data_IF_109421746686
#
_entry.id   IF_109421746686
#
_cell.length_a   1.000
_cell.length_b   1.000
_cell.length_c   1.000
_cell.angle_alpha   90.00
_cell.angle_beta   90.00
_cell.angle_gamma   90.00
#
_symmetry.space_group_name_H-M   'P 1'
#
loop_
_entity.id
_entity.type
_entity.pdbx_description
1 polymer ?
#
# COMPACT_ATOMS: atom_id res chain seq x y z
N UNK A 1 -18.55 -32.24 -26.98
CA UNK A 1 -18.53 -32.05 -25.96
C UNK A 1 -17.98 -30.69 -26.25
N UNK A 2 -18.60 -29.65 -25.22
CA UNK A 2 -18.23 -28.29 -26.01
C UNK A 2 -17.91 -28.42 -24.49
N UNK A 3 -16.21 -27.53 -24.47
CA UNK A 3 -15.70 -27.29 -23.34
C UNK A 3 -15.66 -25.48 -23.50
N UNK A 4 -17.02 -25.82 -22.03
CA UNK A 4 -16.89 -24.48 -21.46
C UNK A 4 -15.60 -23.64 -21.22
N UNK A 5 -15.59 -22.69 -22.29
CA UNK A 5 -14.57 -21.75 -21.43
C UNK A 5 -15.34 -20.57 -19.98
N UNK A 6 -14.29 -21.36 -19.31
CA UNK A 6 -14.21 -20.82 -18.25
C UNK A 6 -14.27 -19.44 -18.07
N UNK A 7 -15.00 -19.20 -17.81
CA UNK A 7 -14.87 -17.24 -17.88
C UNK A 7 -14.24 -16.79 -16.21
N UNK A 8 -12.86 -16.71 -16.61
CA UNK A 8 -12.41 -15.95 -15.39
C UNK A 8 -13.04 -14.89 -15.00
N UNK A 9 -13.58 -15.19 -13.84
CA UNK A 9 -13.82 -13.63 -13.16
C UNK A 9 -12.62 -12.20 -13.25
N UNK A 10 -13.29 -11.11 -13.45
CA UNK A 10 -12.01 -9.90 -13.75
C UNK A 10 -11.17 -10.14 -12.50
N UNK A 11 -10.30 -9.69 -12.25
CA UNK A 11 -9.73 -9.58 -11.43
C UNK A 11 -9.96 -8.46 -10.56
N UNK A 12 -9.36 -8.03 -9.09
CA UNK A 12 -9.59 -6.83 -8.45
C UNK A 12 -8.43 -5.80 -9.07
N UNK A 13 -9.01 -4.63 -8.75
CA UNK A 13 -7.92 -3.92 -9.13
C UNK A 13 -7.59 -2.69 -8.01
N UNK A 14 -6.90 -1.81 -8.42
CA UNK A 14 -6.47 -0.33 -7.77
C UNK A 14 -7.51 0.44 -7.91
N UNK A 15 -8.33 0.14 -9.22
CA UNK A 15 -9.36 1.36 -9.63
C UNK A 15 -10.51 0.97 -8.63
N UNK A 16 -10.89 -0.62 -8.70
CA UNK A 16 -12.53 -0.83 -7.86
C UNK A 16 -11.67 -0.93 -6.56
N UNK A 17 -10.86 -1.14 -5.71
CA UNK A 17 -10.51 -0.72 -4.22
C UNK A 17 -10.70 1.18 -4.19
N UNK A 18 -9.89 1.89 -5.27
CA UNK A 18 -10.15 3.09 -5.45
C UNK A 18 -11.80 3.83 -4.99
N UNK A 19 -12.66 3.03 -5.52
CA UNK A 19 -13.90 3.05 -5.33
C UNK A 19 -14.83 3.08 -3.68
N UNK A 20 -14.05 2.17 -3.12
CA UNK A 20 -14.55 1.52 -1.98
C UNK A 20 -14.60 2.73 -0.50
N UNK A 21 -15.17 2.38 0.12
CA UNK A 21 -15.24 3.39 1.21
C UNK A 21 -14.38 2.78 2.46
N UNK A 22 -13.94 3.37 3.46
CA UNK A 22 -12.41 3.22 4.41
C UNK A 22 -13.29 2.15 5.35
N UNK A 23 -14.51 1.26 5.40
CA UNK A 23 -15.22 0.35 6.23
C UNK A 23 -15.00 -0.93 5.76
N UNK A 24 -15.20 -0.81 3.79
CA UNK A 24 -14.98 -1.95 2.80
C UNK A 24 -13.74 -2.03 2.70
N UNK A 25 -12.69 -1.50 2.98
CA UNK A 25 -11.19 -1.59 2.63
C UNK A 25 -10.96 -1.96 4.30
N UNK A 26 -11.24 -1.54 5.46
CA UNK A 26 -10.93 -2.45 6.42
C UNK A 26 -11.23 -4.09 6.47
N UNK A 27 -12.61 -4.38 6.10
CA UNK A 27 -13.17 -5.56 5.55
C UNK A 27 -11.97 -6.17 5.29
N UNK A 28 -11.88 -5.54 4.52
CA UNK A 28 -10.86 -6.59 2.61
C UNK A 28 -9.11 -6.64 3.64
N UNK A 29 -9.13 -6.02 4.14
CA UNK A 29 -7.81 -6.07 4.78
C UNK A 29 -7.76 -7.19 6.31
N UNK A 30 -8.82 -6.83 6.63
CA UNK A 30 -8.79 -7.95 7.73
C UNK A 30 -8.71 -9.59 7.49
N UNK A 31 -9.50 -9.38 6.26
CA UNK A 31 -9.35 -10.82 5.46
C UNK A 31 -8.57 -11.26 4.95
N UNK A 32 -7.29 -10.37 5.20
CA UNK A 32 -6.35 -10.33 3.77
C UNK A 32 -5.23 -11.36 4.74
N UNK A 33 -3.84 -11.76 3.59
CA UNK A 33 -2.97 -12.75 4.22
C UNK A 33 -1.67 -12.20 3.59
N UNK A 34 -0.45 -12.51 4.45
CA UNK A 34 0.45 -12.56 3.80
C UNK A 34 1.62 -13.69 3.70
N UNK A 35 2.26 -13.53 2.35
CA UNK A 35 3.13 -14.55 1.73
C UNK A 35 3.93 -15.20 3.10
N UNK A 36 4.65 -16.08 2.94
CA UNK A 36 5.44 -17.18 3.99
C UNK A 36 6.77 -16.93 3.32
N UNK A 37 7.15 -15.52 2.03
CA UNK A 37 8.25 -15.12 1.57
C UNK A 37 8.35 -14.13 1.24
N UNK A 38 9.10 -12.92 1.94
CA UNK A 38 9.38 -11.14 1.64
C UNK A 38 10.10 -10.99 -0.12
N UNK A 39 10.49 -12.02 -0.76
CA UNK A 39 10.91 -11.91 -1.55
C UNK A 39 9.56 -12.14 -3.14
N UNK A 40 8.77 -12.64 -2.22
CA UNK A 40 7.02 -12.01 -3.27
C UNK A 40 7.06 -10.99 -3.83
N UNK A 41 7.39 -9.83 -2.71
CA UNK A 41 7.14 -8.11 -2.72
C UNK A 41 7.98 -7.51 -3.73
N UNK A 42 9.36 -8.13 -4.37
CA UNK A 42 10.24 -7.80 -4.78
C UNK A 42 9.79 -6.83 -6.09
N UNK A 43 10.36 -5.61 -6.50
CA UNK A 43 10.08 -4.80 -7.74
C UNK A 43 10.15 -3.75 -7.16
N UNK A 44 9.53 -3.46 -8.06
CA UNK A 44 8.17 -1.35 -8.62
C UNK A 44 6.96 -2.02 -8.24
N UNK A 45 5.81 -2.34 -7.22
CA UNK A 45 4.70 -2.15 -7.57
C UNK A 45 4.32 -0.88 -7.32
N UNK A 46 2.96 -0.56 -8.55
CA UNK A 46 2.47 0.38 -8.80
C UNK A 46 1.61 0.66 -7.13
N UNK A 47 1.45 2.31 -7.05
CA UNK A 47 1.17 2.18 -5.57
C UNK A 47 -0.31 3.52 -6.04
N UNK A 48 -1.43 3.32 -5.11
CA UNK A 48 -2.54 4.57 -5.18
C UNK A 48 -3.20 4.63 -3.88
N UNK A 49 -3.13 6.16 -3.58
CA UNK A 49 -3.88 5.87 -2.68
C UNK A 49 -5.47 6.04 -2.26
N UNK A 50 -5.95 5.72 -1.58
CA UNK A 50 -7.88 5.36 -1.57
C UNK A 50 -8.54 6.05 -0.71
N UNK A 51 -8.59 5.49 0.05
CA UNK A 51 -9.56 6.68 1.13
C UNK A 51 -8.81 7.57 1.97
N UNK A 52 -9.11 8.58 2.72
CA UNK A 52 -8.57 9.32 3.83
C UNK A 52 -9.97 9.03 5.09
N UNK A 53 -9.55 8.80 6.12
CA UNK A 53 -10.37 8.71 7.32
C UNK A 53 -10.44 10.40 7.65
N UNK A 54 -12.17 10.19 8.03
CA UNK A 54 -12.66 11.40 8.47
C UNK A 54 -13.04 12.49 6.88
N UNK A 55 -12.58 12.00 5.58
CA UNK A 55 -13.07 12.90 4.23
C UNK A 55 -13.79 12.56 3.65
N UNK A 56 -14.49 10.65 4.51
CA UNK A 56 -15.20 9.86 3.94
C UNK A 56 -16.68 10.59 3.60
N UNK A 57 -17.29 11.37 4.69
CA UNK A 57 -18.54 11.76 4.75
C UNK A 57 -19.29 12.85 4.51
N UNK A 58 -18.54 13.85 3.81
CA UNK A 58 -18.77 15.09 3.28
C UNK A 58 -18.48 15.67 1.73
N UNK A 59 -19.37 16.29 1.52
CA UNK A 59 -19.37 16.87 -0.04
C UNK A 59 -18.29 17.56 -0.68
N UNK A 60 -17.18 17.79 -0.07
CA UNK A 60 -16.06 17.75 -0.62
C UNK A 60 -14.89 16.61 -0.65
N UNK A 61 -15.85 15.30 -0.13
CA UNK A 61 -15.07 13.56 -0.22
C UNK A 61 -14.78 13.62 -1.58
N UNK A 62 -15.78 13.53 -2.25
CA UNK A 62 -15.69 13.48 -3.95
C UNK A 62 -14.59 13.68 -4.48
N UNK A 63 -14.19 14.57 -4.14
CA UNK A 63 -13.32 15.57 -4.92
C UNK A 63 -11.84 15.52 -4.66
N UNK A 64 -11.68 15.35 -3.08
CA UNK A 64 -10.20 15.01 -2.32
C UNK A 64 -10.28 13.73 -2.59
N UNK A 65 -11.09 12.94 -2.86
CA UNK A 65 -11.08 11.31 -2.85
C UNK A 65 -10.88 10.99 -4.43
N UNK A 66 -11.32 11.73 -5.50
CA UNK A 66 -10.85 11.81 -6.74
C UNK A 66 -9.50 12.12 -7.11
N UNK A 67 -8.94 13.21 -6.36
CA UNK A 67 -7.19 13.77 -6.31
C UNK A 67 -6.44 12.49 -5.48
N UNK A 68 -6.83 12.29 -4.57
CA UNK A 68 -5.84 11.42 -4.12
C UNK A 68 -6.10 10.16 -4.22
N UNK A 69 -7.02 9.64 -4.88
CA UNK A 69 -7.26 8.25 -5.70
C UNK A 69 -6.98 8.26 -7.40
N UNK A 70 -6.44 9.54 -7.70
CA UNK A 70 -6.39 10.02 -9.06
C UNK A 70 -4.97 9.58 -9.30
N UNK A 71 -4.93 9.06 -11.13
CA UNK A 71 -3.41 8.85 -11.48
C UNK A 71 -2.70 9.96 -11.70
N UNK A 72 -3.13 10.93 -11.11
CA UNK A 72 -2.21 12.50 -11.28
C UNK A 72 -2.11 12.90 -9.44
N UNK A 73 -2.22 11.85 -8.73
CA UNK A 73 -1.48 12.12 -7.40
C UNK A 73 0.20 11.68 -7.23
N UNK A 74 0.84 12.54 -6.61
CA UNK A 74 2.28 12.33 -6.73
C UNK A 74 2.94 11.12 -6.80
N UNK A 75 2.26 10.20 -5.77
CA UNK A 75 2.88 9.20 -5.11
C UNK A 75 2.64 8.15 -6.34
N UNK A 76 3.90 7.62 -6.59
CA UNK A 76 3.59 6.50 -7.82
C UNK A 76 4.06 5.04 -7.05
N UNK A 77 3.89 5.02 -6.10
CA UNK A 77 3.92 3.46 -4.82
C UNK A 77 5.72 3.42 -4.34
N UNK A 78 6.04 2.15 -4.20
CA UNK A 78 7.27 1.75 -3.80
C UNK A 78 7.61 0.68 -4.53
N UNK A 79 9.00 0.99 -4.29
CA UNK A 79 10.40 -0.07 -4.60
C UNK A 79 10.47 -1.03 -3.50
N UNK A 80 10.32 -2.17 -3.62
CA UNK A 80 10.72 -3.54 -2.42
C UNK A 80 11.47 -3.97 -2.68
N UNK A 81 12.45 -4.61 -1.82
CA UNK A 81 13.85 -5.54 -2.24
C UNK A 81 14.21 -6.06 -0.44
N UNK A 82 13.80 -7.98 -0.91
CA UNK A 82 14.17 -8.71 0.31
C UNK A 82 15.31 -8.78 0.20
N UNK A 83 15.66 -8.51 1.60
CA UNK A 83 17.06 -9.29 2.03
C UNK A 83 17.17 -10.64 2.38
N UNK A 84 16.38 -11.44 3.08
CA UNK A 84 15.95 -12.50 3.00
C UNK A 84 14.37 -13.64 3.07
N UNK A 85 13.88 -14.24 3.18
CA UNK A 85 12.85 -14.63 3.26
C UNK A 85 11.85 -13.97 4.63
N UNK A 86 12.54 -13.29 5.62
CA UNK A 86 11.84 -12.65 6.08
C UNK A 86 12.55 -10.97 6.44
N UNK A 87 12.99 -10.32 5.87
CA UNK A 87 13.88 -9.20 6.15
C UNK A 87 14.04 -8.68 4.83
N UNK A 88 13.59 -6.69 4.66
CA UNK A 88 13.95 -6.30 3.14
C UNK A 88 14.18 -5.09 4.01
N UNK A 89 14.05 -4.21 2.41
CA UNK A 89 13.68 -2.10 3.00
C UNK A 89 12.76 -2.25 1.28
N UNK A 90 12.51 -1.14 1.42
CA UNK A 90 11.81 -0.23 0.45
C UNK A 90 12.21 1.54 0.37
N UNK A 91 11.97 1.90 -0.01
CA UNK A 91 11.16 3.41 -0.93
C UNK A 91 10.55 3.74 -1.09
N UNK A 92 9.95 5.11 -1.36
CA UNK A 92 8.57 5.75 -1.60
C UNK A 92 9.62 6.43 -2.50
N UNK A 93 8.14 6.83 -4.05
CA UNK A 93 8.22 6.78 -5.48
C UNK A 93 7.58 7.71 -5.21
N UNK A 94 7.89 8.83 -5.66
CA UNK A 94 7.41 10.22 -6.05
C UNK A 94 7.27 10.86 -7.30
N UNK A 95 6.57 11.42 -8.29
CA UNK A 95 6.65 12.26 -9.31
C UNK A 95 6.22 13.69 -8.90
N UNK A 96 6.85 14.75 -8.03
CA UNK A 96 6.28 16.32 -8.15
C UNK A 96 7.79 16.92 -8.61
N UNK A 97 7.60 17.51 -9.65
CA UNK A 97 8.74 18.45 -10.13
C UNK A 97 9.56 17.33 -10.69
N UNK A 98 9.83 16.20 -10.89
CA UNK A 98 10.39 15.38 -11.42
C UNK A 98 10.41 13.83 -10.45
N UNK A 99 11.22 12.76 -10.73
CA UNK A 99 10.98 10.82 -10.05
C UNK A 99 11.73 11.19 -9.03
N UNK A 100 11.40 11.39 -7.93
CA UNK A 100 11.96 10.88 -6.23
C UNK A 100 12.09 9.88 -5.59
N UNK A 101 12.88 9.48 -5.24
CA UNK A 101 13.02 7.91 -3.64
C UNK A 101 13.05 8.93 -2.67
N UNK A 102 11.78 8.95 -1.79
CA UNK A 102 11.57 9.35 -0.62
C UNK A 102 10.90 8.52 0.57
N UNK A 103 11.89 8.47 1.87
CA UNK A 103 11.56 7.64 2.93
C UNK A 103 11.69 6.47 2.82
N UNK A 104 12.94 6.00 2.95
CA UNK A 104 13.24 4.83 2.93
C UNK A 104 12.42 3.85 4.51
N UNK A 105 12.61 2.46 4.10
CA UNK A 105 11.67 1.63 4.89
C UNK A 105 12.53 0.12 5.26
N UNK A 106 12.40 -0.50 6.42
CA UNK A 106 12.48 -1.82 6.37
C UNK A 106 11.30 -2.46 6.85
N UNK A 107 11.30 -3.70 6.32
CA UNK A 107 10.06 -4.73 5.72
C UNK A 107 10.29 -6.08 7.16
N UNK A 108 9.05 -6.82 7.66
CA UNK A 108 9.34 -7.64 8.59
C UNK A 108 7.87 -8.00 8.68
N UNK A 109 7.54 -9.18 8.99
CA UNK A 109 6.46 -10.15 9.59
C UNK A 109 6.50 -9.45 10.85
N UNK A 110 5.10 -8.74 11.12
CA UNK A 110 4.60 -8.64 12.60
C UNK A 110 2.82 -8.62 13.14
N UNK A 111 2.70 -8.70 14.17
CA UNK A 111 1.49 -8.16 14.00
C UNK A 111 0.45 -7.02 13.73
N UNK A 112 -0.24 -6.71 13.21
CA UNK A 112 -1.14 -5.62 12.46
C UNK A 112 -1.56 -4.66 13.93
N UNK A 113 -0.92 -3.68 14.08
CA UNK A 113 -1.95 -2.45 14.88
C UNK A 113 -2.93 -2.44 14.94
N UNK A 114 -4.02 -2.80 14.01
CA UNK A 114 -5.65 -2.69 13.73
C UNK A 114 -6.09 -4.01 14.38
N UNK A 115 -5.38 -5.29 14.18
CA UNK A 115 -6.11 -6.64 14.60
C UNK A 115 -5.28 -7.50 15.29
N UNK A 116 -4.06 -7.06 15.31
CA UNK A 116 -3.36 -8.34 15.49
C UNK A 116 -3.23 -9.40 14.82
N UNK A 117 -3.76 -9.37 13.57
CA UNK A 117 -3.23 -10.86 13.37
C UNK A 117 -2.18 -10.20 12.34
N UNK A 118 -1.10 -10.97 11.16
CA UNK A 118 -0.02 -11.14 10.47
C UNK A 118 0.03 -10.00 9.51
N UNK A 119 0.86 -9.19 9.54
CA UNK A 119 0.93 -8.17 8.44
C UNK A 119 2.24 -7.92 8.02
N UNK A 120 2.40 -7.49 6.79
CA UNK A 120 4.13 -7.23 6.40
C UNK A 120 4.23 -5.80 7.18
N UNK A 121 5.18 -5.25 7.60
CA UNK A 121 5.04 -3.68 8.15
C UNK A 121 6.61 -3.17 7.85
N UNK A 122 6.36 -2.15 7.26
CA UNK A 122 7.24 -1.04 6.70
C UNK A 122 7.36 0.02 7.73
N UNK A 123 8.97 -0.34 7.94
CA UNK A 123 9.33 0.23 9.81
C UNK A 123 9.95 1.56 8.89
N UNK A 124 9.50 2.92 9.32
CA UNK A 124 9.96 4.22 8.76
C UNK A 124 11.03 4.82 10.08
N UNK A 125 10.87 4.04 11.18
CA UNK A 125 11.70 4.77 12.48
C UNK A 125 13.04 4.68 12.08
N UNK A 126 13.79 5.03 11.11
CA UNK A 126 15.14 5.51 10.59
C UNK A 126 15.89 6.70 10.92
N UNK A 127 16.96 6.63 11.19
CA UNK A 127 17.65 7.95 11.46
C UNK A 127 17.29 9.16 10.69
N UNK A 128 17.89 8.60 9.46
CA UNK A 128 17.50 9.34 7.74
C UNK A 128 16.22 10.07 7.81
N UNK A 129 14.98 9.57 8.07
CA UNK A 129 13.71 9.70 8.17
C UNK A 129 13.51 11.10 8.98
N UNK A 130 13.01 11.85 8.27
CA UNK A 130 12.15 13.19 8.88
C UNK A 130 11.51 12.40 10.18
N UNK A 131 11.76 13.74 11.38
CA UNK A 131 11.16 12.77 12.59
C UNK A 131 9.47 12.81 12.29
N UNK A 132 8.60 13.60 11.87
CA UNK A 132 7.10 13.33 11.22
C UNK A 132 7.00 12.24 10.41
N UNK A 133 7.87 11.54 9.68
CA UNK A 133 7.99 10.33 8.89
C UNK A 133 7.95 9.23 9.66
N UNK A 134 9.01 9.29 10.39
CA UNK A 134 9.19 8.03 11.93
C UNK A 134 7.91 8.10 12.42
N UNK A 135 7.39 8.75 12.78
CA UNK A 135 5.92 8.23 13.35
C UNK A 135 4.98 7.53 12.58
N UNK A 136 5.28 7.60 11.07
CA UNK A 136 4.29 6.68 10.19
C UNK A 136 4.66 5.11 10.25
N UNK A 137 3.43 4.59 10.89
CA UNK A 137 3.08 3.17 10.58
C UNK A 137 2.47 2.76 9.34
N UNK A 138 3.06 1.92 8.46
CA UNK A 138 2.31 1.59 7.70
C UNK A 138 2.81 -0.29 7.56
N UNK A 139 1.54 -1.04 7.20
CA UNK A 139 1.73 -2.57 6.77
C UNK A 139 0.88 -2.43 5.82
N UNK A 140 1.03 -3.31 5.05
CA UNK A 140 0.09 -4.32 4.19
C UNK A 140 0.08 -5.57 4.50
N UNK A 141 -1.16 -6.22 3.63
CA UNK A 141 -1.46 -7.61 3.27
C UNK A 141 -2.49 -7.71 2.45
N UNK A 142 -2.30 -9.26 1.30
CA UNK A 142 -2.41 -9.61 0.10
C UNK A 142 -3.78 -9.30 0.33
N UNK A 143 -5.07 -8.87 -0.33
CA UNK A 143 -6.19 -8.64 -0.54
C UNK A 143 -7.22 -9.26 -1.49
N UNK A 144 -6.20 -9.68 -2.83
CA UNK A 144 -6.32 -10.29 -4.34
C UNK A 144 -4.94 -10.70 -4.48
N UNK A 145 -5.24 -11.68 -5.71
CA UNK A 145 -3.74 -12.05 -6.06
C UNK A 145 -2.61 -10.61 -6.75
N UNK A 146 -1.77 -10.73 -6.55
CA UNK A 146 -0.80 -9.41 -6.76
C UNK A 146 -1.48 -8.46 -6.08
N UNK A 147 -2.13 -8.32 -5.04
CA UNK A 147 -3.03 -6.60 -4.73
C UNK A 147 -2.77 -6.79 -3.43
N UNK A 148 -2.21 -5.83 -3.05
CA UNK A 148 -1.59 -5.20 -1.38
C UNK A 148 -2.43 -3.97 -0.77
N UNK A 149 -2.98 -4.08 0.20
CA UNK A 149 -3.74 -2.99 0.86
C UNK A 149 -3.29 -2.62 1.94
N UNK A 150 -2.94 -1.97 2.43
CA UNK A 150 -1.96 -0.65 3.59
C UNK A 150 -2.65 0.42 4.21
N UNK A 151 -2.99 -0.02 5.51
CA UNK A 151 -2.93 1.35 5.94
C UNK A 151 -2.02 2.36 6.54
N UNK A 152 -2.04 3.36 5.98
CA UNK A 152 -0.91 4.43 6.87
C UNK A 152 -1.62 5.10 7.85
N UNK A 153 -0.75 4.78 9.50
CA UNK A 153 -1.62 5.19 10.25
C UNK A 153 0.27 5.78 10.78
N UNK A 154 -0.37 6.79 11.72
CA UNK A 154 0.23 7.56 12.82
C UNK A 154 0.11 7.11 14.02
N UNK A 155 1.76 7.13 14.58
CA UNK A 155 1.70 6.41 15.97
C UNK A 155 2.03 7.64 16.90
N UNK A 156 0.83 7.30 17.87
CA UNK A 156 0.60 8.27 18.96
C UNK A 156 0.82 7.42 20.28
N UNK A 157 0.46 8.62 21.37
CA UNK A 157 0.61 7.98 22.67
C UNK A 157 0.08 6.74 22.80
N UNK A 158 -1.23 6.70 22.76
CA UNK A 158 -1.96 5.84 23.06
C UNK A 158 -2.35 4.85 21.92
N UNK A 159 -1.68 4.77 20.70
CA UNK A 159 -2.01 3.59 19.90
C UNK A 159 -1.78 4.39 18.48
N UNK A 160 -1.91 3.56 17.42
CA UNK A 160 -1.69 3.90 15.92
C UNK A 160 -3.46 4.36 15.29
N UNK A 161 -3.19 5.69 15.00
CA UNK A 161 -4.28 6.15 14.71
C UNK A 161 -4.81 6.21 12.51
N UNK A 162 -5.56 5.93 12.40
CA UNK A 162 -5.74 5.21 10.60
C UNK A 162 -5.39 6.97 10.45
N UNK A 163 -5.46 6.56 8.95
CA UNK A 163 -4.85 8.30 8.57
C UNK A 163 -5.26 7.80 6.74
N UNK A 164 -4.77 7.09 6.43
CA UNK A 164 -5.20 6.61 5.13
C UNK A 164 -5.29 5.37 4.96
N UNK A 165 -5.84 4.88 4.02
CA UNK A 165 -6.04 3.43 2.91
C UNK A 165 -4.98 3.72 1.96
N UNK A 166 -3.95 2.54 1.35
CA UNK A 166 -2.76 2.50 0.04
C UNK A 166 -3.13 1.42 -0.70
N UNK A 167 -3.29 1.52 -2.00
CA UNK A 167 -3.03 -0.17 -2.33
C UNK A 167 -1.71 -0.54 -3.15
N UNK A 168 -1.01 -1.41 -3.68
CA UNK A 168 0.38 -1.70 -3.78
C UNK A 168 -0.33 -2.65 -5.38
N UNK A 169 -0.15 -2.83 -6.59
CA UNK A 169 -0.19 -3.85 -7.60
C UNK A 169 1.05 -4.45 -8.40
N UNK A 170 0.99 -5.63 -7.68
CA UNK A 170 2.77 -6.19 -8.20
C UNK A 170 2.34 -6.69 -9.29
N UNK A 171 1.58 -6.72 -10.06
CA UNK A 171 1.54 -7.19 -11.50
C UNK A 171 1.80 -5.73 -12.17
N UNK A 172 1.45 -4.92 -12.10
CA UNK A 172 1.65 -3.31 -12.54
C UNK A 172 2.74 -3.08 -12.06
N UNK A 173 3.99 -3.28 -12.64
CA UNK A 173 5.52 -2.67 -12.23
C UNK A 173 5.64 -1.90 -12.61
N UNK A 174 6.45 -0.45 -12.48
CA UNK A 174 6.52 1.09 -12.71
C UNK A 174 8.34 0.45 -13.45
N UNK A 175 8.22 0.57 -14.70
CA UNK A 175 9.25 0.58 -15.84
C UNK A 175 10.22 1.01 -14.54
N UNK A 176 11.95 0.34 -14.78
CA UNK A 176 12.77 0.70 -14.10
C UNK A 176 13.51 1.93 -15.13
N UNK A 177 13.66 3.13 -14.09
CA UNK A 177 14.09 4.03 -14.86
C UNK A 177 15.25 4.01 -16.16
N UNK A 178 15.20 3.95 -17.24
CA UNK A 178 16.08 4.72 -18.05
C UNK A 178 16.84 5.71 -17.60
N UNK A 179 17.76 5.22 -16.90
CA UNK A 179 18.93 6.53 -17.11
C UNK A 179 19.86 6.67 -18.30
N UNK A 180 19.87 8.17 -18.46
CA UNK A 180 21.28 8.35 -19.57
C UNK A 180 22.40 7.86 -19.15
#
# INVERSE_FOLDING_TARGET
MALAAERTAPRLTLDDLATESVSALAGRYAGGTVPTDLRTLDGRPTGRMLAVRGADRGPLFGALRRFAGGAAFPWEGKSLHAADARFGAGINRVRLGGRHQLFAFRTSFEPSLLDGAPCIRLDYDLAENPGLIRKIHDEIREVAPGLYLGPAMWKGATGAALVLWFGLDLEAQCAAPTWP
#
